data_IF_376244851609
#
_entry.id   IF_376244851609
#
_cell.length_a   1.000
_cell.length_b   1.000
_cell.length_c   1.000
_cell.angle_alpha   90.00
_cell.angle_beta   90.00
_cell.angle_gamma   90.00
#
_symmetry.space_group_name_H-M   'P 1'
#
loop_
_entity.id
_entity.type
_entity.pdbx_description
1 polymer ?
#
# COMPACT_ATOMS: atom_id res chain seq x y z
N UNK A 1 19.54 -1.12 -18.33
CA UNK A 1 19.14 -0.16 -19.05
C UNK A 1 17.64 -0.67 -19.02
N UNK A 2 16.84 0.32 -18.49
CA UNK A 2 15.31 0.01 -18.82
C UNK A 2 14.50 1.01 -19.87
N UNK A 3 15.01 0.76 -20.49
CA UNK A 3 14.15 1.48 -22.00
C UNK A 3 13.07 2.08 -21.52
N UNK A 4 12.21 3.55 -21.15
CA UNK A 4 11.03 3.94 -20.53
C UNK A 4 10.39 3.72 -22.13
N UNK A 5 9.80 2.63 -22.31
CA UNK A 5 8.49 2.54 -23.09
C UNK A 5 7.48 2.95 -22.31
N UNK A 6 6.72 4.01 -22.33
CA UNK A 6 5.89 4.45 -21.87
C UNK A 6 4.76 4.11 -22.53
N UNK A 7 4.50 3.12 -22.05
CA UNK A 7 2.68 2.71 -22.77
C UNK A 7 2.17 3.61 -23.06
N UNK A 8 1.62 4.01 -24.33
CA UNK A 8 0.46 5.25 -24.27
C UNK A 8 -0.45 4.18 -24.10
N UNK A 9 -1.48 5.61 -23.27
CA UNK A 9 -2.82 4.74 -22.55
C UNK A 9 -3.45 5.23 -23.56
N UNK A 10 -4.26 4.47 -24.70
CA UNK A 10 -5.00 4.34 -25.48
C UNK A 10 -6.52 4.27 -24.65
N UNK A 11 -7.14 5.66 -25.06
CA UNK A 11 -8.61 5.33 -24.48
C UNK A 11 -9.20 5.41 -25.69
N UNK A 12 -9.68 3.57 -25.51
CA UNK A 12 -11.30 3.21 -26.38
C UNK A 12 -12.47 4.60 -26.27
N UNK A 13 -13.14 5.18 -27.25
CA UNK A 13 -13.80 6.01 -26.64
C UNK A 13 -14.86 5.60 -28.10
N UNK A 14 -16.29 5.88 -27.46
CA UNK A 14 -17.56 5.45 -28.39
C UNK A 14 -17.67 5.78 -29.46
N UNK A 15 -17.04 6.89 -29.71
CA UNK A 15 -16.45 7.31 -31.22
C UNK A 15 -15.75 6.90 -32.48
N UNK A 16 -15.23 5.70 -31.55
CA UNK A 16 -14.67 5.13 -32.54
C UNK A 16 -15.25 3.21 -32.57
N UNK A 17 -16.36 3.65 -32.05
CA UNK A 17 -17.30 1.81 -31.61
C UNK A 17 -16.36 1.19 -30.75
N UNK A 18 -15.58 1.73 -30.16
CA UNK A 18 -14.65 0.87 -29.01
C UNK A 18 -14.06 -0.46 -29.79
N UNK A 19 -13.20 0.80 -30.68
CA UNK A 19 -12.33 -0.79 -31.65
C UNK A 19 -11.53 -1.72 -30.84
N UNK A 20 -10.70 -1.44 -30.15
CA UNK A 20 -9.96 -2.29 -29.54
C UNK A 20 -10.72 -2.92 -28.52
N UNK A 21 -11.97 -3.24 -28.25
CA UNK A 21 -12.49 -3.60 -27.30
C UNK A 21 -13.23 -4.74 -28.64
N UNK A 22 -13.52 -4.29 -29.43
CA UNK A 22 -13.83 -5.27 -30.76
C UNK A 22 -12.80 -6.47 -30.97
N UNK A 23 -11.73 -5.85 -31.31
CA UNK A 23 -10.63 -5.91 -32.11
C UNK A 23 -9.98 -7.55 -31.38
N UNK A 24 -10.02 -7.13 -29.88
CA UNK A 24 -9.56 -7.79 -28.44
C UNK A 24 -10.96 -8.86 -28.06
N UNK A 25 -11.92 -8.73 -28.55
CA UNK A 25 -12.80 -9.37 -27.89
C UNK A 25 -12.87 -9.28 -26.45
N UNK A 26 -12.66 -7.91 -25.89
CA UNK A 26 -12.37 -7.98 -24.97
C UNK A 26 -13.74 -7.62 -23.99
N UNK A 27 -13.84 -7.91 -22.46
CA UNK A 27 -14.72 -8.01 -21.53
C UNK A 27 -14.98 -6.33 -20.51
N UNK A 28 -15.73 -6.09 -20.12
CA UNK A 28 -15.19 -5.03 -18.94
C UNK A 28 -14.28 -5.59 -18.33
N UNK A 29 -12.99 -5.38 -17.56
CA UNK A 29 -12.40 -5.48 -16.43
C UNK A 29 -11.52 -7.13 -16.89
N UNK A 30 -11.26 -6.85 -18.35
CA UNK A 30 -10.25 -8.03 -18.92
C UNK A 30 -8.78 -7.15 -18.82
N UNK A 31 -8.01 -8.36 -18.32
CA UNK A 31 -6.65 -7.80 -18.23
C UNK A 31 -5.76 -8.80 -19.55
N UNK A 32 -4.97 -8.04 -20.65
CA UNK A 32 -4.24 -8.68 -21.58
C UNK A 32 -3.07 -8.58 -21.88
N UNK A 33 -2.13 -9.63 -21.30
CA UNK A 33 -0.74 -10.06 -22.00
C UNK A 33 -0.19 -9.47 -23.10
N UNK A 34 0.61 -8.86 -23.67
CA UNK A 34 1.02 -9.08 -24.55
C UNK A 34 2.93 -8.97 -24.97
N UNK A 35 2.99 -9.63 -25.41
CA UNK A 35 4.19 -10.31 -26.08
C UNK A 35 4.65 -8.55 -26.43
N UNK A 36 6.34 -9.31 -27.14
CA UNK A 36 7.44 -8.32 -27.43
C UNK A 36 6.95 -8.17 -29.69
N UNK A 37 6.50 -9.33 -29.68
CA UNK A 37 5.88 -9.04 -30.99
C UNK A 37 4.74 -8.27 -31.12
N UNK A 38 4.02 -7.73 -29.82
CA UNK A 38 2.55 -7.27 -30.10
C UNK A 38 1.27 -8.32 -30.01
N UNK A 39 1.58 -9.59 -29.90
CA UNK A 39 0.44 -10.65 -30.11
C UNK A 39 -0.26 -10.66 -28.75
N UNK A 40 -1.16 -11.23 -28.70
CA UNK A 40 -1.87 -11.65 -27.15
C UNK A 40 -1.53 -12.99 -26.72
N UNK A 41 -0.63 -12.99 -25.46
CA UNK A 41 0.34 -14.08 -25.18
C UNK A 41 -0.95 -14.51 -24.16
N UNK A 42 -1.60 -14.23 -23.05
CA UNK A 42 -2.89 -14.61 -22.53
C UNK A 42 -4.15 -13.53 -22.05
N UNK A 43 -5.01 -13.18 -21.26
CA UNK A 43 -6.06 -12.55 -21.18
C UNK A 43 -6.80 -13.11 -20.10
N UNK A 44 -7.28 -12.78 -18.96
CA UNK A 44 -7.95 -12.92 -17.99
C UNK A 44 -8.67 -12.13 -17.20
N UNK A 45 -10.03 -12.47 -17.20
CA UNK A 45 -11.33 -11.65 -16.22
C UNK A 45 -10.92 -11.02 -14.94
N UNK A 46 -10.63 -9.65 -14.32
CA UNK A 46 -10.45 -9.79 -13.22
C UNK A 46 -11.82 -9.47 -12.34
N UNK A 47 -13.09 -9.38 -12.54
CA UNK A 47 -14.37 -9.19 -12.01
C UNK A 47 -14.51 -10.17 -10.54
N UNK A 48 -13.99 -11.47 -10.98
CA UNK A 48 -13.97 -12.46 -9.67
C UNK A 48 -13.19 -11.71 -8.41
N UNK A 49 -12.82 -11.11 -8.32
CA UNK A 49 -11.59 -10.76 -7.73
C UNK A 49 -12.01 -9.82 -6.92
N UNK A 50 -11.60 -9.54 -5.91
CA UNK A 50 -11.91 -8.27 -4.71
C UNK A 50 -10.64 -7.45 -4.60
N UNK A 51 -10.27 -6.20 -5.16
CA UNK A 51 -9.04 -5.35 -4.78
C UNK A 51 -8.85 -5.48 -3.41
N UNK A 52 -9.86 -5.18 -2.80
CA UNK A 52 -9.62 -4.94 -0.69
C UNK A 52 -9.43 -6.05 0.02
N UNK A 53 -9.35 -7.48 -1.28
CA UNK A 53 -9.29 -8.61 -0.33
C UNK A 53 -7.21 -8.98 -0.76
N UNK A 54 -6.77 -9.10 0.57
CA UNK A 54 -5.06 -9.12 0.52
C UNK A 54 -4.89 -10.39 -0.30
N UNK A 55 -5.87 -11.62 -0.01
CA UNK A 55 -5.61 -12.70 -0.55
C UNK A 55 -5.39 -12.64 -2.53
N UNK A 56 -6.46 -11.98 -2.56
CA UNK A 56 -7.02 -11.57 -4.28
C UNK A 56 -5.94 -10.73 -4.87
N UNK A 57 -5.40 -9.77 -4.33
CA UNK A 57 -4.38 -9.46 -4.80
C UNK A 57 -3.00 -9.93 -5.15
N UNK A 58 -3.22 -10.45 -4.01
CA UNK A 58 -1.50 -11.46 -3.91
C UNK A 58 -1.82 -12.87 -4.86
N UNK A 59 -2.88 -13.24 -5.19
CA UNK A 59 -3.32 -13.92 -6.38
C UNK A 59 -2.83 -13.56 -8.06
N UNK A 60 -3.49 -11.85 -8.03
CA UNK A 60 -3.50 -11.98 -9.44
C UNK A 60 -1.98 -10.86 -9.57
N UNK A 61 -1.39 -10.55 -8.45
CA UNK A 61 0.28 -10.26 -8.36
C UNK A 61 0.96 -11.62 -8.90
N UNK A 62 0.85 -12.95 -8.32
CA UNK A 62 1.34 -13.74 -8.92
C UNK A 62 1.24 -14.33 -10.06
N UNK A 63 0.01 -14.20 -10.36
CA UNK A 63 -0.43 -14.47 -12.24
C UNK A 63 0.37 -13.98 -12.97
N UNK A 64 0.30 -12.35 -12.67
CA UNK A 64 1.11 -11.64 -13.28
C UNK A 64 2.76 -11.50 -13.68
N UNK A 65 3.23 -12.12 -12.71
CA UNK A 65 4.34 -12.35 -12.33
C UNK A 65 4.76 -13.81 -13.15
N UNK A 66 3.86 -14.76 -13.43
CA UNK A 66 4.25 -16.04 -13.79
C UNK A 66 4.33 -15.70 -15.47
N UNK A 67 3.39 -14.81 -15.76
CA UNK A 67 3.74 -14.58 -17.21
C UNK A 67 4.96 -13.87 -17.95
N UNK A 68 5.47 -13.12 -16.79
CA UNK A 68 6.71 -12.43 -16.87
C UNK A 68 8.45 -13.36 -17.20
N UNK A 69 7.96 -14.78 -17.19
CA UNK A 69 8.81 -15.52 -16.77
C UNK A 69 9.78 -16.43 -17.92
N UNK A 70 9.25 -15.96 -19.35
CA UNK A 70 9.41 -16.68 -20.66
C UNK A 70 10.68 -16.17 -21.26
N UNK A 71 11.36 -15.28 -20.82
CA UNK A 71 12.66 -14.69 -21.72
C UNK A 71 13.61 -15.42 -20.55
N UNK A 72 14.45 -16.57 -21.46
CA UNK A 72 15.74 -17.16 -21.20
C UNK A 72 16.38 -16.17 -20.63
N UNK A 73 16.78 -15.58 -20.19
CA UNK A 73 17.78 -14.11 -20.09
C UNK A 73 18.04 -14.55 -18.60
N UNK A 74 19.21 -15.08 -17.58
CA UNK A 74 19.47 -15.65 -16.37
C UNK A 74 19.63 -14.77 -15.52
N UNK A 75 18.22 -13.72 -15.15
CA UNK A 75 18.19 -13.13 -14.00
C UNK A 75 17.14 -13.75 -13.09
N UNK A 76 17.89 -14.76 -12.47
CA UNK A 76 17.05 -14.94 -10.86
C UNK A 76 16.52 -13.69 -10.79
N UNK A 77 16.00 -12.90 -11.51
CA UNK A 77 15.37 -11.87 -10.27
C UNK A 77 14.16 -12.44 -9.13
N UNK A 78 14.98 -13.06 -8.27
CA UNK A 78 14.11 -12.83 -6.64
C UNK A 78 13.34 -11.75 -7.09
N UNK A 79 12.30 -12.18 -6.74
CA UNK A 79 11.12 -11.21 -6.33
C UNK A 79 11.33 -11.53 -4.71
N UNK A 80 12.49 -10.92 -4.68
CA UNK A 80 12.50 -10.22 -2.96
C UNK A 80 10.87 -9.82 -2.95
N UNK A 81 10.29 -10.55 -2.42
CA UNK A 81 9.12 -10.05 -1.63
C UNK A 81 9.91 -9.22 -0.76
N UNK A 82 9.71 -8.09 -1.03
CA UNK A 82 10.79 -6.65 -0.07
C UNK A 82 9.74 -7.15 1.11
N UNK A 83 10.42 -7.72 1.80
CA UNK A 83 9.63 -8.09 3.41
C UNK A 83 9.05 -7.04 3.78
N UNK A 84 7.72 -6.77 3.89
CA UNK A 84 7.11 -5.32 4.83
C UNK A 84 7.79 -4.59 5.40
N UNK A 85 8.35 -3.56 4.95
CA UNK A 85 9.72 -3.02 6.28
C UNK A 85 9.24 -2.84 7.61
N UNK A 86 7.51 -2.77 7.21
CA UNK A 86 7.31 -2.28 8.45
C UNK A 86 5.87 -2.62 8.55
N UNK A 87 5.10 -3.64 9.81
CA UNK A 87 3.69 -3.77 9.89
C UNK A 87 2.98 -2.71 11.01
N UNK A 88 1.99 -1.98 9.96
CA UNK A 88 1.27 -1.42 11.49
C UNK A 88 0.19 -1.54 12.07
N UNK A 89 -0.06 -2.22 13.11
CA UNK A 89 -0.90 -2.68 13.61
C UNK A 89 -2.59 -1.87 14.20
N UNK A 90 -3.51 -2.10 14.44
CA UNK A 90 -4.78 -1.57 15.02
C UNK A 90 -4.14 -0.60 16.36
N UNK A 91 -4.50 0.62 16.83
CA UNK A 91 -4.42 0.55 18.35
C UNK A 91 -4.96 0.44 18.96
N UNK A 92 -4.95 0.42 20.46
CA UNK A 92 -5.36 -0.29 21.33
C UNK A 92 -5.63 0.03 22.77
N UNK A 93 -6.62 0.70 23.38
CA UNK A 93 -8.24 0.55 22.88
C UNK A 93 -8.12 1.06 21.63
N UNK A 94 -9.21 1.01 21.13
CA UNK A 94 -9.98 1.95 19.92
C UNK A 94 -10.94 1.91 19.82
N UNK A 95 -12.17 2.66 20.07
CA UNK A 95 -12.42 3.72 20.50
C UNK A 95 -10.92 3.79 21.97
N UNK A 96 -10.74 5.21 22.62
CA UNK A 96 -9.81 4.82 23.69
C UNK A 96 -10.23 6.17 24.60
N UNK A 97 -9.75 6.05 25.78
CA UNK A 97 -10.81 7.64 26.77
C UNK A 97 -9.00 7.21 28.12
N UNK A 98 -8.09 7.87 28.17
CA UNK A 98 -7.69 8.74 26.79
C UNK A 98 -6.16 8.91 26.54
N UNK A 99 -5.92 7.28 27.01
CA UNK A 99 -4.72 6.93 26.43
C UNK A 99 -5.04 5.31 25.12
N UNK A 100 -4.30 5.55 24.57
CA UNK A 100 -4.39 4.31 23.37
C UNK A 100 -2.52 4.35 23.03
N UNK A 101 -2.45 2.75 22.95
CA UNK A 101 -1.25 2.03 22.57
C UNK A 101 -1.15 1.72 21.26
N UNK A 102 -0.10 2.21 20.45
CA UNK A 102 0.32 2.00 19.19
C UNK A 102 1.24 1.17 18.64
N UNK A 103 0.73 -0.14 18.38
CA UNK A 103 1.89 -1.15 18.00
C UNK A 103 2.46 -1.20 16.55
N UNK A 104 3.48 -1.46 16.36
CA UNK A 104 3.74 -1.75 14.88
C UNK A 104 5.50 -2.73 15.06
N UNK A 105 5.58 -3.25 13.76
CA UNK A 105 6.85 -4.63 13.58
C UNK A 105 7.88 -4.20 12.86
N UNK A 106 9.12 -3.97 13.09
CA UNK A 106 10.25 -3.22 12.27
C UNK A 106 10.86 -5.19 11.61
N UNK A 107 11.20 -5.19 10.30
CA UNK A 107 11.49 -6.42 9.85
C UNK A 107 13.26 -6.34 9.93
N UNK A 108 13.53 -4.75 10.20
CA UNK A 108 14.94 -4.61 9.64
C UNK A 108 15.15 -3.20 10.47
N UNK A 109 16.74 -2.97 10.93
CA UNK A 109 16.88 -1.83 11.54
C UNK A 109 16.36 -0.31 10.52
N UNK A 110 15.87 0.47 11.46
CA UNK A 110 15.42 1.60 10.40
C UNK A 110 14.88 3.06 11.17
N UNK A 111 15.37 4.00 10.45
CA UNK A 111 14.98 5.48 10.64
C UNK A 111 13.42 5.37 10.67
N UNK A 112 12.33 5.61 12.26
CA UNK A 112 11.55 5.79 11.91
C UNK A 112 11.17 7.16 13.04
N UNK A 113 10.01 7.88 11.77
CA UNK A 113 9.38 8.87 12.73
C UNK A 113 8.04 8.05 12.97
N UNK A 114 6.87 8.32 13.72
CA UNK A 114 5.59 7.85 14.32
C UNK A 114 5.33 9.38 14.78
N UNK A 115 3.92 9.95 13.77
CA UNK A 115 3.53 10.87 14.38
C UNK A 115 1.82 10.37 14.41
N UNK A 116 1.15 11.40 15.03
CA UNK A 116 -0.13 11.77 14.91
C UNK A 116 -0.75 12.68 14.56
N UNK A 117 -2.07 12.92 13.86
CA UNK A 117 -2.43 14.00 12.78
C UNK A 117 -3.51 14.28 13.16
N UNK A 118 -4.51 15.15 13.28
CA UNK A 118 -6.00 15.54 13.07
C UNK A 118 -6.55 15.06 11.60
N UNK A 119 -7.78 15.24 11.29
CA UNK A 119 -8.31 15.00 9.83
C UNK A 119 -7.94 16.12 8.75
N UNK A 120 -7.63 16.92 9.62
CA UNK A 120 -6.94 17.76 8.33
C UNK A 120 -5.49 17.74 7.80
N UNK A 121 -5.28 16.74 8.42
CA UNK A 121 -3.62 16.79 8.25
C UNK A 121 -2.42 17.13 9.11
N UNK A 122 -2.84 18.43 9.77
CA UNK A 122 -2.29 18.75 10.91
C UNK A 122 -1.51 18.27 11.96
N UNK A 123 0.15 18.32 12.10
CA UNK A 123 1.10 17.12 13.22
C UNK A 123 0.43 17.75 14.54
N UNK A 124 -0.10 16.80 15.43
CA UNK A 124 -0.78 17.06 16.74
C UNK A 124 0.62 16.29 17.64
N UNK A 125 1.15 15.43 17.14
CA UNK A 125 1.93 14.80 17.89
C UNK A 125 3.37 13.78 17.59
N UNK A 126 4.45 14.13 17.90
CA UNK A 126 5.55 12.81 17.12
C UNK A 126 5.50 12.38 18.56
N UNK A 127 5.20 11.15 18.47
CA UNK A 127 5.83 10.26 19.51
C UNK A 127 7.21 9.84 19.42
N UNK A 128 7.62 9.12 18.52
CA UNK A 128 9.02 8.99 17.92
C UNK A 128 9.77 9.60 17.02
N UNK A 129 10.70 10.07 16.61
CA UNK A 129 11.61 10.25 15.64
C UNK A 129 12.85 9.65 16.40
N UNK A 130 13.69 8.91 15.33
CA UNK A 130 14.71 8.22 15.55
C UNK A 130 15.09 6.65 15.07
N UNK A 131 16.44 6.26 15.05
CA UNK A 131 16.99 5.33 14.64
C UNK A 131 16.17 4.19 15.81
N UNK A 132 15.40 2.81 14.96
CA UNK A 132 15.29 1.82 15.59
C UNK A 132 15.52 0.60 15.55
N UNK A 133 16.17 -0.54 15.90
CA UNK A 133 16.33 -1.59 15.57
C UNK A 133 14.97 -2.51 15.71
N UNK A 134 15.40 -3.31 14.41
CA UNK A 134 14.38 -4.25 14.06
C UNK A 134 13.16 -5.34 15.22
N UNK A 135 12.14 -5.50 15.18
CA UNK A 135 11.01 -5.98 15.90
C UNK A 135 9.92 -5.64 16.95
N UNK A 136 9.35 -5.72 18.05
CA UNK A 136 7.97 -5.47 18.07
C UNK A 136 8.02 -4.02 18.79
N UNK A 137 7.70 -2.82 18.81
CA UNK A 137 7.54 -1.54 19.10
C UNK A 137 5.88 -1.24 19.15
N UNK A 138 6.15 -0.56 20.35
CA UNK A 138 4.91 0.01 21.56
C UNK A 138 5.18 1.32 22.04
N UNK A 139 4.36 2.14 21.55
CA UNK A 139 4.16 3.38 22.15
C UNK A 139 2.86 3.96 22.49
N UNK A 140 2.73 4.28 23.51
CA UNK A 140 1.58 5.36 23.83
C UNK A 140 1.20 6.46 23.67
N UNK A 141 0.27 7.26 23.34
CA UNK A 141 -0.24 8.50 23.26
C UNK A 141 -1.39 8.27 24.04
N UNK A 142 -1.44 9.86 24.70
CA UNK A 142 -2.31 10.05 26.18
C UNK A 142 -2.75 11.44 25.92
N UNK A 143 -3.14 11.63 24.45
CA UNK A 143 -4.40 12.59 24.04
C UNK A 143 -3.66 14.03 24.04
N UNK A 144 -2.61 13.70 23.64
CA UNK A 144 -1.97 15.68 24.04
C UNK A 144 -0.92 15.90 22.98
N UNK A 145 -0.72 17.04 22.88
CA UNK A 145 -0.10 17.38 21.84
C UNK A 145 1.13 17.80 22.05
N UNK A 146 2.17 18.71 20.99
CA UNK A 146 3.82 18.59 21.58
C UNK A 146 3.47 19.55 22.34
N UNK A 147 2.80 20.45 22.90
CA UNK A 147 3.11 21.33 23.54
C UNK A 147 2.35 20.76 25.32
N UNK A 148 2.16 19.29 24.89
CA UNK A 148 1.29 18.61 26.07
C UNK A 148 0.15 18.93 26.76
N UNK A 149 -0.42 19.76 26.00
CA UNK A 149 -1.94 20.24 26.10
C UNK A 149 -2.66 19.06 25.50
N UNK A 150 -3.72 18.68 26.24
CA UNK A 150 -4.72 17.72 25.90
C UNK A 150 -5.51 18.09 24.90
N UNK A 151 -5.91 17.07 23.66
CA UNK A 151 -6.21 17.62 22.37
C UNK A 151 -7.68 17.12 22.75
N UNK A 152 -9.23 17.67 21.36
CA UNK A 152 -10.67 17.62 21.84
C UNK A 152 -10.65 15.73 21.15
N UNK A 153 -12.19 15.54 21.83
CA UNK A 153 -12.48 14.17 21.36
C UNK A 153 -12.46 14.48 19.76
N UNK A 154 -12.35 12.83 18.82
CA UNK A 154 -12.18 13.35 17.44
C UNK A 154 -11.47 12.02 16.79
N UNK A 155 -11.74 11.94 15.52
CA UNK A 155 -10.82 11.00 14.66
C UNK A 155 -9.37 11.49 14.68
N UNK A 156 -8.17 10.96 14.45
CA UNK A 156 -7.26 11.30 14.31
C UNK A 156 -6.56 10.08 13.73
N UNK A 157 -5.18 10.34 12.96
CA UNK A 157 -4.56 9.47 12.23
C UNK A 157 -3.57 9.64 12.69
N UNK A 158 -2.59 8.04 12.73
CA UNK A 158 -1.27 7.93 12.82
C UNK A 158 -0.81 7.46 11.99
N UNK A 159 0.21 7.83 12.07
CA UNK A 159 1.61 6.92 10.68
C UNK A 159 2.68 6.61 11.47
N UNK A 160 3.59 5.25 10.99
CA UNK A 160 4.49 4.85 10.95
C UNK A 160 5.71 4.89 9.48
N UNK A 161 6.23 6.08 9.65
CA UNK A 161 7.05 6.37 8.54
C UNK A 161 8.28 5.90 8.51
N UNK A 162 9.33 4.66 7.68
CA UNK A 162 10.62 4.57 7.60
C UNK A 162 11.04 5.40 6.23
N UNK A 163 12.13 4.93 6.01
CA UNK A 163 13.07 5.29 4.38
C UNK A 163 12.30 5.05 3.41
N UNK A 164 11.33 4.12 3.13
CA UNK A 164 10.90 3.65 2.09
C UNK A 164 9.56 3.45 2.15
N UNK A 165 8.65 3.63 3.21
CA UNK A 165 7.25 3.17 3.10
C UNK A 165 6.56 4.09 4.29
N UNK A 166 5.20 4.60 4.35
CA UNK A 166 4.49 5.18 4.95
C UNK A 166 3.30 4.46 5.72
N UNK A 167 2.92 4.29 6.47
CA UNK A 167 1.82 3.17 7.17
C UNK A 167 0.90 3.93 7.82
N UNK A 168 -0.02 4.36 7.59
CA UNK A 168 -1.57 4.89 8.36
C UNK A 168 -2.78 4.24 8.89
N UNK A 169 -3.05 4.47 9.89
CA UNK A 169 -4.55 3.81 10.49
C UNK A 169 -5.47 5.02 11.41
N UNK A 170 -6.89 5.02 11.08
CA UNK A 170 -7.53 6.34 12.00
C UNK A 170 -7.73 5.33 13.77
N UNK A 171 -7.90 6.37 14.65
CA UNK A 171 -8.25 5.83 15.78
C UNK A 171 -8.85 7.27 16.44
N UNK A 172 -10.22 6.72 17.04
CA UNK A 172 -11.22 7.58 17.63
C UNK A 172 -11.06 7.88 19.09
N UNK A 173 -10.90 8.83 19.75
CA UNK A 173 -10.88 9.09 21.06
C UNK A 173 -12.07 10.55 21.36
N UNK A 174 -12.20 9.21 22.67
CA UNK A 174 -13.47 10.04 23.89
C UNK A 174 -13.20 10.39 24.13
N UNK A 175 -13.78 11.38 25.37
CA UNK A 175 -13.88 11.94 26.32
C UNK A 175 -15.01 11.94 27.26
#
# INVERSE_FOLDING_TARGET
>A
MINSRVLPWVQDSSSNNYEIWSNFEANQRDIFFIGTDGQIDTSFNITPYNPSSPDDVIYIKELILSFRGNDNSSLSSRVELIPESLTLYQNYPNPFNPSTTIKYTLNYDSYVNVAVHNVNGELVKTLFNGPQSKGNKNLVWNSVNNENEPVPSGLYIYSVKNENSIYSKKMILLK
#
